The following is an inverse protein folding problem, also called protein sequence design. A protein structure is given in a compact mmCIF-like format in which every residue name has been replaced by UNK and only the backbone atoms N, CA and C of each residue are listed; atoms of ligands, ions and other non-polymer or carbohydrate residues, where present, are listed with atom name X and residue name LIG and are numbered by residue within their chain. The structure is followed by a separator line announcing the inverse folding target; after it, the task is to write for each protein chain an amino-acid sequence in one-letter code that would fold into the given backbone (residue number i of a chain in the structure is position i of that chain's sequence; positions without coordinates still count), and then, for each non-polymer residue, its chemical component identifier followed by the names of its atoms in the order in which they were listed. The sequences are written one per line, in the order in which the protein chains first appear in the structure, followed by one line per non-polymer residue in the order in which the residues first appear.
data_IF_759496677614
#
_entry.id   IF_759496677614
#
_cell.length_a   1.000
_cell.length_b   1.000
_cell.length_c   1.000
_cell.angle_alpha   90.00
_cell.angle_beta   90.00
_cell.angle_gamma   90.00
#
_symmetry.space_group_name_H-M   'P 1'
#
loop_
_entity.id
_entity.type
_entity.pdbx_description
1 polymer ?
#
# COMPACT_ATOMS: atom_id res chain seq x y z
N UNK A 1 -5.77 -16.61 -22.12
CA UNK A 1 -4.76 -15.52 -22.35
C UNK A 1 -4.30 -14.42 -21.63
N UNK A 2 -5.49 -14.05 -21.25
CA UNK A 2 -4.99 -12.66 -19.96
C UNK A 2 -3.61 -13.02 -19.34
N UNK A 3 -3.47 -14.34 -18.21
CA UNK A 3 -2.74 -14.37 -17.63
C UNK A 3 -0.92 -14.35 -18.30
N UNK A 4 -0.83 -14.40 -19.57
CA UNK A 4 0.30 -13.85 -20.36
C UNK A 4 1.02 -12.36 -19.97
N UNK A 5 0.10 -11.85 -19.62
CA UNK A 5 0.58 -10.16 -19.62
C UNK A 5 0.76 -9.97 -18.37
N UNK A 6 0.16 -10.63 -17.00
CA UNK A 6 0.67 -10.44 -15.72
C UNK A 6 0.37 -11.71 -15.07
N UNK A 7 1.29 -12.27 -15.46
CA UNK A 7 1.35 -14.01 -14.33
C UNK A 7 1.53 -13.81 -13.14
N UNK A 8 2.22 -13.09 -12.72
CA UNK A 8 2.42 -12.67 -11.27
C UNK A 8 1.09 -12.18 -10.40
N UNK A 9 0.48 -11.42 -11.05
CA UNK A 9 -1.08 -11.33 -10.81
C UNK A 9 -1.80 -12.44 -10.61
N UNK A 10 -1.89 -12.99 -11.50
CA UNK A 10 -3.07 -14.28 -11.31
C UNK A 10 -2.23 -15.45 -10.61
N UNK A 11 -1.20 -15.27 -9.92
CA UNK A 11 -1.01 -16.47 -9.31
C UNK A 11 -1.06 -16.01 -7.80
N UNK A 12 -1.08 -14.23 -7.44
CA UNK A 12 -0.99 -13.24 -6.45
C UNK A 12 -3.31 -13.87 -6.16
N UNK A 13 -3.82 -13.62 -7.49
CA UNK A 13 -5.33 -14.40 -7.22
C UNK A 13 -5.18 -15.75 -6.78
N UNK A 14 -4.59 -16.46 -7.27
CA UNK A 14 -4.83 -17.78 -6.66
C UNK A 14 -4.18 -18.04 -5.17
N UNK A 15 -3.40 -17.44 -5.02
CA UNK A 15 -2.87 -17.64 -3.49
C UNK A 15 -3.95 -17.07 -2.81
N UNK A 16 -4.51 -15.78 -3.35
CA UNK A 16 -5.78 -14.96 -2.53
C UNK A 16 -6.47 -15.99 -2.30
N UNK A 17 -6.89 -16.60 -3.17
CA UNK A 17 -8.41 -17.47 -3.33
C UNK A 17 -8.27 -18.84 -1.76
N UNK A 18 -6.55 -19.51 -2.46
CA UNK A 18 -6.41 -20.65 -1.22
C UNK A 18 -6.29 -19.81 0.60
N UNK A 19 -5.78 -18.58 0.34
CA UNK A 19 -5.89 -18.10 1.98
C UNK A 19 -7.55 -18.03 2.49
N UNK A 20 -8.40 -17.76 1.68
CA UNK A 20 -9.57 -17.21 2.06
C UNK A 20 -9.98 -18.70 2.08
N UNK A 21 -9.67 -19.87 1.72
CA UNK A 21 -10.81 -21.50 2.10
C UNK A 21 -9.95 -21.76 3.11
N UNK A 22 -8.65 -21.42 3.08
CA UNK A 22 -7.94 -21.90 4.55
C UNK A 22 -8.31 -21.14 5.75
N UNK A 23 -8.50 -19.68 5.33
CA UNK A 23 -9.23 -18.85 6.95
C UNK A 23 -10.87 -19.21 7.05
N UNK A 24 -10.97 -20.09 5.99
CA UNK A 24 -12.77 -20.41 6.46
C UNK A 24 -12.76 -21.70 7.13
N UNK A 25 -11.70 -22.19 7.23
CA UNK A 25 -11.52 -23.67 8.19
C UNK A 25 -11.50 -23.95 9.29
N UNK A 26 -12.29 -24.52 10.27
CA UNK A 26 -12.32 -24.78 11.63
C UNK A 26 -10.56 -24.62 12.22
N UNK A 27 -9.98 -25.63 11.66
CA UNK A 27 -9.07 -25.74 12.39
C UNK A 27 -7.95 -24.37 12.23
N UNK A 28 -7.81 -23.01 11.09
CA UNK A 28 -7.55 -22.22 11.33
C UNK A 28 -7.84 -21.08 12.27
N UNK A 29 -9.56 -21.32 12.20
CA UNK A 29 -10.03 -20.62 13.16
C UNK A 29 -10.19 -20.82 14.34
N UNK A 30 -9.38 -22.03 14.97
CA UNK A 30 -8.92 -22.07 16.13
C UNK A 30 -7.71 -21.71 16.38
N UNK A 31 -6.85 -21.83 15.79
CA UNK A 31 -5.29 -21.23 15.56
C UNK A 31 -5.01 -19.53 15.35
N UNK A 32 -5.23 -18.54 17.08
CA UNK A 32 -5.14 -17.00 16.17
C UNK A 32 -3.40 -17.36 16.09
N UNK A 33 -2.82 -17.73 15.70
CA UNK A 33 -1.71 -17.19 15.06
C UNK A 33 -1.46 -17.55 13.44
N UNK A 34 -1.88 -18.62 12.86
CA UNK A 34 -2.16 -19.14 12.34
C UNK A 34 -3.09 -17.82 11.01
N UNK A 35 -4.53 -17.65 11.82
CA UNK A 35 -5.09 -16.97 11.80
C UNK A 35 -4.56 -15.21 11.25
N UNK A 36 -3.60 -14.69 11.93
CA UNK A 36 -3.18 -13.41 11.70
C UNK A 36 -1.92 -13.31 10.83
N UNK A 37 -1.28 -14.72 10.97
CA UNK A 37 -0.26 -14.74 9.56
C UNK A 37 -0.97 -14.66 7.98
N UNK A 38 -2.04 -15.33 7.92
CA UNK A 38 -3.25 -15.42 7.16
C UNK A 38 -3.66 -14.02 6.55
N UNK A 39 -4.09 -13.68 7.13
CA UNK A 39 -4.90 -12.36 7.21
C UNK A 39 -4.05 -11.39 6.80
N UNK A 40 -2.63 -11.16 7.17
CA UNK A 40 -1.68 -10.18 6.74
C UNK A 40 -1.18 -10.33 5.64
N UNK A 41 -0.81 -11.81 5.30
CA UNK A 41 -0.75 -12.20 3.75
C UNK A 41 -2.18 -11.72 2.84
N UNK A 42 -3.10 -12.03 2.83
CA UNK A 42 -4.59 -11.78 2.36
C UNK A 42 -4.34 -10.15 2.37
N UNK A 43 -4.46 -9.41 3.20
CA UNK A 43 -4.06 -8.16 3.01
C UNK A 43 -3.32 -7.64 2.00
N UNK A 44 -2.12 -8.32 1.96
CA UNK A 44 -1.15 -7.56 1.25
C UNK A 44 -1.32 -8.01 -0.04
N UNK A 45 -2.35 -9.39 -0.39
CA UNK A 45 -2.24 -9.53 -1.83
C UNK A 45 -3.75 -9.00 -2.03
N UNK A 46 -4.79 -8.24 -1.71
CA UNK A 46 -5.31 -7.64 -1.36
C UNK A 46 -5.67 -6.83 -2.45
N UNK A 47 -4.82 -5.95 -2.30
CA UNK A 47 -4.24 -4.29 -3.33
C UNK A 47 -3.96 -5.08 -4.83
N UNK A 48 -2.82 -5.80 -4.97
CA UNK A 48 -2.78 -6.35 -6.21
C UNK A 48 -3.98 -7.03 -6.97
N UNK A 49 -4.51 -8.14 -5.89
CA UNK A 49 -5.77 -8.82 -5.94
C UNK A 49 -6.93 -7.71 -7.42
N UNK A 50 -7.35 -6.92 -6.68
CA UNK A 50 -8.51 -5.49 -6.46
C UNK A 50 -7.35 -5.49 -8.04
N UNK A 51 -6.65 -4.20 -7.94
CA UNK A 51 -6.09 -3.68 -9.36
C UNK A 51 -6.01 -5.09 -10.24
N UNK A 52 -5.48 -6.54 -10.17
CA UNK A 52 -6.05 -7.15 -11.28
C UNK A 52 -7.20 -7.39 -11.59
N UNK A 53 -8.38 -7.47 -11.05
CA UNK A 53 -9.48 -7.95 -11.33
C UNK A 53 -10.06 -6.27 -12.08
N UNK A 54 -9.79 -5.24 -11.66
CA UNK A 54 -10.00 -3.88 -12.14
C UNK A 54 -9.57 -3.89 -13.87
N UNK A 55 -8.53 -4.71 -14.03
CA UNK A 55 -7.90 -4.65 -15.31
C UNK A 55 -8.39 -6.05 -16.28
N UNK A 56 -8.76 -6.94 -15.66
CA UNK A 56 -9.60 -7.94 -16.29
C UNK A 56 -10.56 -7.67 -16.41
N UNK A 57 -11.98 -6.84 -15.75
CA UNK A 57 -12.86 -6.28 -16.28
C UNK A 57 -12.93 -5.14 -17.06
N UNK A 58 -11.72 -3.84 -17.11
CA UNK A 58 -11.54 -3.14 -18.56
C UNK A 58 -11.45 -3.90 -19.95
N UNK A 59 -10.64 -4.64 -19.44
CA UNK A 59 -10.24 -5.29 -20.74
C UNK A 59 -11.02 -6.21 -21.57
N UNK A 60 -11.98 -7.17 -20.73
CA UNK A 60 -13.42 -7.88 -20.91
C UNK A 60 -14.00 -6.82 -21.73
N UNK A 61 -14.52 -5.79 -21.11
CA UNK A 61 -15.47 -4.84 -21.80
C UNK A 61 -14.83 -4.26 -23.02
N UNK A 62 -13.92 -3.69 -22.95
CA UNK A 62 -12.75 -3.31 -24.31
C UNK A 62 -13.22 -4.35 -25.36
N UNK A 63 -13.09 -5.64 -25.16
CA UNK A 63 -13.47 -6.90 -26.10
C UNK A 63 -15.01 -6.61 -26.30
N UNK A 64 -15.76 -7.08 -25.48
CA UNK A 64 -17.37 -7.09 -26.23
C UNK A 64 -17.24 -5.46 -26.69
N UNK A 65 -17.34 -3.95 -26.27
CA UNK A 65 -17.80 -3.26 -26.62
C UNK A 65 -17.31 -3.16 -28.32
N UNK A 66 -15.81 -3.57 -28.34
CA UNK A 66 -15.34 -3.71 -29.86
C UNK A 66 -15.75 -4.76 -30.70
N UNK A 67 -16.46 -5.78 -30.08
CA UNK A 67 -16.92 -6.81 -30.92
C UNK A 67 -18.45 -6.56 -31.03
N UNK A 68 -19.23 -5.19 -30.82
CA UNK A 68 -20.60 -4.31 -30.82
C UNK A 68 -20.46 -3.23 -31.43
N UNK A 69 -19.16 -2.49 -32.04
CA UNK A 69 -18.77 -1.22 -32.53
C UNK A 69 -19.11 -1.14 -34.12
N UNK A 70 -19.05 -2.33 -34.54
CA UNK A 70 -19.95 -2.32 -35.75
C UNK A 70 -21.05 -2.15 -36.36
N UNK A 71 -21.76 -2.77 -34.97
CA UNK A 71 -23.58 -2.76 -34.88
C UNK A 71 -24.04 -1.18 -34.54
N UNK A 72 -23.29 -0.74 -33.50
CA UNK A 72 -23.89 0.40 -32.86
C UNK A 72 -23.14 1.38 -32.31
N UNK A 73 -22.94 2.52 -32.89
CA UNK A 73 -22.10 3.79 -32.62
C UNK A 73 -21.79 4.10 -31.05
N UNK A 74 -22.39 4.02 -29.66
CA UNK A 74 -22.64 4.26 -28.59
C UNK A 74 -21.25 2.90 -28.28
N UNK A 75 -21.27 1.76 -28.44
CA UNK A 75 -20.18 0.69 -28.84
C UNK A 75 -19.06 1.01 -28.70
N UNK A 76 -19.26 2.07 -30.23
CA UNK A 76 -17.64 2.27 -30.77
C UNK A 76 -16.79 3.10 -30.08
N UNK A 77 -17.56 4.60 -29.15
CA UNK A 77 -17.27 5.70 -28.15
C UNK A 77 -17.12 5.03 -26.63
N UNK A 78 -17.47 3.88 -26.42
CA UNK A 78 -17.69 2.92 -25.09
C UNK A 78 -15.76 2.11 -25.40
N UNK A 79 -15.84 1.76 -26.77
CA UNK A 79 -14.72 1.26 -27.06
C UNK A 79 -13.22 2.29 -26.74
N UNK A 80 -13.03 3.54 -27.22
CA UNK A 80 -12.40 4.27 -27.43
C UNK A 80 -12.32 4.81 -26.15
N UNK A 81 -13.39 4.82 -25.08
CA UNK A 81 -13.21 5.39 -23.81
C UNK A 81 -12.69 4.27 -23.00
N UNK A 82 -12.49 2.97 -23.37
CA UNK A 82 -12.12 2.08 -22.24
C UNK A 82 -10.52 1.67 -23.11
N UNK A 83 -10.80 1.62 -23.73
CA UNK A 83 -8.87 1.79 -24.74
C UNK A 83 -8.24 2.73 -23.94
N UNK A 84 -8.48 3.99 -24.25
CA UNK A 84 -7.89 4.97 -23.34
C UNK A 84 -7.28 5.07 -21.28
N UNK A 85 -8.37 4.04 -20.98
CA UNK A 85 -8.52 4.16 -19.70
C UNK A 85 -7.18 2.66 -19.30
N UNK A 86 -7.43 1.88 -20.14
CA UNK A 86 -6.70 0.98 -20.07
C UNK A 86 -4.98 1.12 -19.47
N UNK A 87 -4.29 1.93 -19.82
CA UNK A 87 -2.93 2.07 -19.71
C UNK A 87 -3.00 2.73 -18.33
N UNK A 88 -3.68 3.55 -17.91
CA UNK A 88 -3.66 3.95 -16.51
C UNK A 88 -3.91 2.58 -15.82
N UNK A 89 -5.18 1.71 -15.80
CA UNK A 89 -5.27 0.59 -15.13
C UNK A 89 -3.82 -0.39 -15.52
N UNK A 90 -3.56 -0.43 -16.33
CA UNK A 90 -1.92 -1.19 -16.37
C UNK A 90 -1.68 -0.60 -15.58
N UNK A 91 -0.91 0.55 -15.34
CA UNK A 91 0.10 1.15 -14.63
C UNK A 91 -0.16 1.30 -12.78
N UNK A 92 -1.55 0.91 -12.40
CA UNK A 92 -1.84 0.74 -11.38
C UNK A 92 -1.53 -0.05 -10.79
N UNK A 93 -1.88 -1.68 -11.44
CA UNK A 93 -1.57 -2.89 -11.52
C UNK A 93 -0.49 -3.22 -11.38
N UNK A 94 0.68 -2.72 -12.33
CA UNK A 94 2.57 -2.62 -12.57
C UNK A 94 2.89 -2.40 -10.54
N UNK A 95 2.40 -1.11 -10.22
CA UNK A 95 2.52 -0.50 -9.28
C UNK A 95 2.59 -1.73 -8.34
N UNK A 96 1.01 -1.60 -8.13
CA UNK A 96 0.83 -2.83 -6.74
C UNK A 96 1.69 -4.31 -6.81
N UNK A 97 2.07 -4.37 -7.91
CA UNK A 97 2.73 -5.62 -8.10
C UNK A 97 4.52 -5.59 -7.42
N UNK A 98 4.82 -4.49 -7.76
CA UNK A 98 6.43 -3.53 -6.55
C UNK A 98 6.25 -4.37 -5.41
N UNK A 99 6.62 -5.50 -5.32
CA UNK A 99 7.29 -5.78 -3.99
C UNK A 99 7.69 -4.75 -2.92
N UNK A 100 7.41 -4.85 -1.62
CA UNK A 100 6.89 -4.06 -0.61
C UNK A 100 8.49 -4.25 0.39
N UNK A 101 9.35 -3.27 0.74
CA UNK A 101 10.64 -3.77 1.24
C UNK A 101 9.99 -4.38 2.83
N UNK A 102 10.59 -5.32 3.16
CA UNK A 102 10.21 -6.29 4.03
C UNK A 102 10.31 -5.52 5.60
N UNK A 103 11.51 -4.64 5.47
CA UNK A 103 11.12 -3.49 6.65
C UNK A 103 10.36 -2.54 6.53
N UNK A 104 9.53 -2.24 5.47
CA UNK A 104 8.75 -0.93 5.76
C UNK A 104 7.55 -1.26 7.23
N UNK A 105 7.23 -2.66 7.49
CA UNK A 105 6.81 -2.96 8.40
C UNK A 105 7.26 -3.80 9.95
N UNK A 106 8.74 -2.91 10.27
CA UNK A 106 9.19 -2.81 11.04
C UNK A 106 8.97 -1.36 11.58
N UNK A 107 9.17 -1.25 13.19
CA UNK A 107 9.43 -0.25 13.93
C UNK A 107 10.91 0.39 13.43
N UNK A 108 11.11 1.92 13.35
CA UNK A 108 11.76 2.73 13.39
C UNK A 108 12.48 3.34 14.46
N UNK A 109 13.75 3.33 14.73
CA UNK A 109 13.88 4.45 15.90
C UNK A 109 14.56 5.75 15.29
N UNK A 110 14.20 6.97 15.28
CA UNK A 110 14.51 8.19 14.77
C UNK A 110 15.55 9.10 16.03
N UNK A 111 16.92 9.46 15.91
CA UNK A 111 17.45 10.25 16.58
C UNK A 111 17.20 11.09 16.36
N UNK A 112 17.00 12.03 16.56
CA UNK A 112 17.09 14.24 16.43
C UNK A 112 18.27 14.66 17.58
N UNK A 113 19.31 15.09 16.60
CA UNK A 113 20.43 16.10 17.64
C UNK A 113 20.28 17.23 16.91
N UNK A 114 20.33 18.29 17.79
CA UNK A 114 21.40 19.70 17.96
C UNK A 114 22.17 19.36 17.32
N UNK A 115 22.68 20.03 15.88
CA UNK A 115 24.03 20.51 15.53
C UNK A 115 24.80 21.86 16.23
N UNK A 116 25.96 22.05 15.69
CA UNK A 116 27.12 22.96 16.04
C UNK A 116 25.99 24.46 16.04
N UNK A 117 24.97 24.51 16.66
CA UNK A 117 23.84 26.16 16.66
C UNK A 117 23.52 26.77 18.28
N UNK A 118 24.17 25.82 18.55
CA UNK A 118 23.43 26.47 20.53
C UNK A 118 21.86 26.07 20.28
N UNK A 119 21.22 27.47 20.99
CA UNK A 119 19.99 27.52 20.98
C UNK A 119 19.04 27.37 20.36
N UNK A 120 19.48 28.31 18.94
CA UNK A 120 18.68 28.15 17.90
C UNK A 120 18.21 26.50 17.21
N UNK A 121 19.64 25.76 17.08
CA UNK A 121 19.70 24.03 16.58
C UNK A 121 18.78 23.84 18.00
N UNK A 122 19.07 23.65 18.88
CA UNK A 122 18.13 23.10 19.88
C UNK A 122 16.12 23.94 19.62
N UNK A 123 16.26 24.65 19.33
CA UNK A 123 14.68 25.01 18.66
C UNK A 123 14.09 24.14 17.88
N UNK A 124 15.28 24.30 16.32
CA UNK A 124 15.04 23.71 15.59
C UNK A 124 15.20 22.13 15.61
N UNK A 125 15.57 21.20 16.31
CA UNK A 125 15.61 20.16 16.72
C UNK A 125 14.41 19.62 17.05
N UNK A 126 13.16 20.65 18.31
CA UNK A 126 12.37 20.48 19.10
C UNK A 126 10.90 20.99 18.02
N UNK A 127 11.32 21.56 16.87
CA UNK A 127 10.61 21.59 15.84
C UNK A 127 10.55 20.32 14.87
N UNK A 128 11.94 19.67 14.34
CA UNK A 128 11.09 18.52 13.94
C UNK A 128 10.84 17.13 14.66
N UNK A 129 11.26 17.45 16.20
CA UNK A 129 10.23 16.63 16.82
C UNK A 129 9.08 16.97 16.64
N UNK A 130 7.87 17.84 16.89
CA UNK A 130 6.69 17.66 16.65
C UNK A 130 6.83 17.81 15.07
N UNK A 131 7.02 18.03 14.03
CA UNK A 131 6.91 17.75 13.06
C UNK A 131 6.77 15.95 12.32
N UNK A 132 7.72 15.70 12.83
CA UNK A 132 7.68 13.70 13.05
C UNK A 132 6.51 13.44 13.86
N UNK A 133 6.63 14.10 15.21
CA UNK A 133 4.91 13.43 15.64
C UNK A 133 3.84 13.43 15.27
N UNK A 134 3.44 14.87 14.50
CA UNK A 134 2.47 15.06 14.25
C UNK A 134 2.13 14.53 12.85
N UNK A 135 3.25 14.05 11.96
CA UNK A 135 3.42 13.09 10.81
C UNK A 135 3.03 11.72 11.41
N UNK A 136 3.17 10.90 12.27
CA UNK A 136 2.95 9.91 12.59
C UNK A 136 2.25 9.84 13.25
N UNK A 137 0.82 10.72 14.27
CA UNK A 137 -0.42 10.96 14.03
C UNK A 137 -1.24 10.69 13.27
N UNK A 138 -0.65 11.32 12.48
CA UNK A 138 -1.96 11.32 11.05
C UNK A 138 -1.58 10.10 9.95
N UNK A 139 -0.46 9.24 10.19
CA UNK A 139 -0.76 8.11 9.92
C UNK A 139 -1.26 7.28 10.48
N UNK A 140 -1.80 7.40 11.42
CA UNK A 140 -1.84 6.21 12.73
C UNK A 140 -0.70 5.53 13.58
N UNK A 141 0.44 6.20 13.55
CA UNK A 141 1.43 5.29 14.43
C UNK A 141 1.71 5.95 15.64
N UNK A 142 1.90 5.13 16.19
CA UNK A 142 2.60 4.98 17.58
C UNK A 142 3.75 5.78 17.49
N UNK A 143 3.84 6.55 18.66
CA UNK A 143 5.08 7.18 18.83
C UNK A 143 5.56 7.36 20.26
N UNK A 144 6.72 6.69 20.80
CA UNK A 144 7.34 6.83 22.28
C UNK A 144 8.62 7.39 22.21
N UNK A 145 8.48 8.49 22.64
CA UNK A 145 9.96 9.16 22.64
C UNK A 145 10.66 8.64 24.07
N UNK A 146 12.11 7.90 24.04
CA UNK A 146 12.72 7.09 24.74
C UNK A 146 13.53 8.02 25.59
N UNK A 147 14.01 9.21 24.78
CA UNK A 147 14.36 9.80 26.07
C UNK A 147 14.94 11.50 25.39
N UNK A 148 14.13 12.32 25.58
CA UNK A 148 14.27 13.93 25.48
C UNK A 148 15.01 14.65 26.50
N UNK A 149 15.67 15.41 25.83
CA UNK A 149 16.86 16.49 26.50
C UNK A 149 16.44 17.78 25.98
N UNK A 150 15.45 18.57 27.01
CA UNK A 150 14.91 19.52 26.91
C UNK A 150 15.95 21.13 27.21
N UNK A 151 15.99 21.97 26.69
CA UNK A 151 16.31 23.39 26.84
C UNK A 151 15.77 24.41 27.62
N UNK A 152 15.66 25.13 28.30
CA UNK A 152 14.65 26.04 29.41
C UNK A 152 14.12 26.72 28.49
N UNK A 153 14.24 27.04 26.79
CA UNK A 153 13.31 27.44 25.81
C UNK A 153 12.66 27.05 25.23
N UNK A 154 12.77 25.59 25.62
CA UNK A 154 11.70 24.84 25.01
C UNK A 154 12.29 23.91 23.44
N UNK A 155 13.31 24.41 23.30
CA UNK A 155 14.28 23.55 22.54
C UNK A 155 14.56 22.20 22.42
N UNK A 156 15.22 21.27 22.08
CA UNK A 156 15.62 20.10 22.47
C UNK A 156 17.02 19.59 21.86
N UNK A 157 17.87 19.36 22.61
CA UNK A 157 19.25 19.20 22.50
C UNK A 157 19.40 17.85 21.71
N UNK A 158 18.65 16.92 22.30
CA UNK A 158 18.54 15.16 21.77
C UNK A 158 17.24 14.75 22.49
N UNK A 159 16.63 14.05 21.01
CA UNK A 159 15.47 13.25 21.12
C UNK A 159 15.66 11.81 20.59
N UNK A 160 15.23 10.44 21.43
CA UNK A 160 15.37 9.74 20.54
C UNK A 160 13.67 8.82 20.83
#
# INVERSE_FOLDING_TARGET
MADEQFPAAATALEEYQSIEEQMASPEVVSDPDKLRKLGRRHAELGAIVGAYKTWLQVKDDLAAAQEMAGEDADFAEEAKRLEAELPGVEEKLRTALIPRDPDDARDTIMEIKAGTGGEEAALFAGDLLRMYTRYAEKRGWSVNVQSENTTELGGDRKST
#
